data_IF_673434596539
#
_entry.id   IF_673434596539
#
_cell.length_a   1.000
_cell.length_b   1.000
_cell.length_c   1.000
_cell.angle_alpha   90.00
_cell.angle_beta   90.00
_cell.angle_gamma   90.00
#
_symmetry.space_group_name_H-M   'P 1'
#
loop_
_entity.id
_entity.type
_entity.pdbx_description
1 polymer ?
#
# COMPACT_ATOMS: atom_id res chain seq x y z
N UNK A 1 -4.47 32.13 12.22
CA UNK A 1 -4.29 30.84 12.33
C UNK A 1 -5.02 29.93 12.79
N UNK A 2 -4.89 28.65 11.90
CA UNK A 2 -5.91 27.54 11.88
C UNK A 2 -6.34 26.83 12.81
N UNK A 3 -7.40 26.96 13.45
CA UNK A 3 -6.86 26.24 14.98
C UNK A 3 -7.57 24.75 14.59
N UNK A 4 -6.80 23.91 14.65
CA UNK A 4 -6.86 22.66 14.66
C UNK A 4 -7.91 21.98 15.79
N UNK A 5 -9.18 22.11 15.62
CA UNK A 5 -10.09 21.22 16.27
C UNK A 5 -9.51 19.53 16.54
N UNK A 6 -9.81 19.38 18.08
CA UNK A 6 -9.62 17.92 18.57
C UNK A 6 -10.75 17.09 17.98
N UNK A 7 -10.97 17.06 17.03
CA UNK A 7 -11.51 15.70 16.89
C UNK A 7 -10.79 14.65 16.54
N UNK A 8 -11.39 13.70 16.03
CA UNK A 8 -10.24 12.29 16.05
C UNK A 8 -11.23 12.09 14.63
N UNK A 9 -9.86 11.69 13.31
CA UNK A 9 -10.48 11.18 12.55
C UNK A 9 -11.79 10.67 11.81
N UNK A 10 -11.88 9.49 12.92
CA UNK A 10 -12.81 8.43 12.76
C UNK A 10 -14.49 9.31 12.86
N UNK A 11 -14.47 9.86 14.27
CA UNK A 11 -15.53 10.48 14.25
C UNK A 11 -15.73 11.85 13.24
N UNK A 12 -14.88 12.35 12.58
CA UNK A 12 -15.31 13.10 11.17
C UNK A 12 -15.42 11.88 9.84
N UNK A 13 -15.15 10.67 9.92
CA UNK A 13 -15.35 9.94 8.81
C UNK A 13 -17.26 9.43 9.08
N UNK A 14 -17.83 9.23 10.35
CA UNK A 14 -18.66 8.34 10.80
C UNK A 14 -19.44 9.53 10.79
N UNK A 15 -19.49 10.75 11.17
CA UNK A 15 -20.53 12.55 10.55
C UNK A 15 -20.52 12.44 9.56
N UNK A 16 -19.28 12.26 8.36
CA UNK A 16 -20.01 12.50 7.48
C UNK A 16 -20.81 11.62 6.08
N UNK A 17 -21.23 10.56 6.99
CA UNK A 17 -22.18 9.22 6.65
C UNK A 17 -23.96 9.97 7.18
N UNK A 18 -23.54 10.25 8.19
CA UNK A 18 -24.90 10.70 9.20
C UNK A 18 -25.80 11.70 8.63
N UNK A 19 -24.31 12.57 7.69
CA UNK A 19 -25.29 13.88 6.78
C UNK A 19 -26.17 13.23 5.64
N UNK A 20 -26.37 12.26 5.37
CA UNK A 20 -27.11 11.74 3.67
C UNK A 20 -28.34 11.30 3.62
N UNK A 21 -28.67 10.94 5.02
CA UNK A 21 -29.68 9.83 5.48
C UNK A 21 -31.09 10.63 6.48
N UNK A 22 -31.85 11.22 4.86
CA UNK A 22 -32.98 11.05 5.42
C UNK A 22 -34.20 11.48 4.07
N UNK A 23 -34.69 9.92 4.18
CA UNK A 23 -35.80 9.23 3.15
C UNK A 23 -35.30 8.31 2.06
N UNK A 24 -34.42 6.97 2.52
CA UNK A 24 -34.72 5.85 2.20
C UNK A 24 -34.81 4.83 2.97
N UNK A 25 -35.73 3.97 2.98
CA UNK A 25 -35.39 2.42 3.29
C UNK A 25 -34.58 1.60 4.56
N UNK A 26 -35.12 1.42 5.59
CA UNK A 26 -34.32 0.82 6.89
C UNK A 26 -34.76 -0.35 6.09
N UNK A 27 -34.11 -1.45 5.19
CA UNK A 27 -33.42 -2.33 4.55
C UNK A 27 -32.14 -2.43 5.76
N UNK A 28 -31.62 -3.98 6.74
CA UNK A 28 -31.17 -4.08 7.05
C UNK A 28 -30.35 -4.25 6.10
N UNK A 29 -28.59 -3.79 6.34
CA UNK A 29 -27.71 -3.85 5.18
C UNK A 29 -27.79 -5.56 4.44
N UNK A 30 -27.31 -6.07 3.80
CA UNK A 30 -27.54 -7.46 3.65
C UNK A 30 -26.44 -8.15 4.19
N UNK A 31 -26.77 -8.76 5.53
CA UNK A 31 -25.46 -9.61 6.24
C UNK A 31 -24.87 -10.09 5.19
N UNK A 32 -23.77 -9.71 4.58
CA UNK A 32 -22.78 -10.19 3.91
C UNK A 32 -21.98 -10.71 4.88
N UNK A 33 -22.22 -12.42 4.97
CA UNK A 33 -21.62 -13.22 6.10
C UNK A 33 -20.43 -13.02 4.85
N UNK A 34 -19.24 -12.24 5.26
CA UNK A 34 -17.96 -12.47 4.74
C UNK A 34 -17.72 -13.83 5.62
N UNK A 35 -17.07 -14.84 4.14
CA UNK A 35 -16.66 -15.97 4.60
C UNK A 35 -16.00 -15.81 5.13
N UNK A 36 -15.42 -16.02 6.61
CA UNK A 36 -14.22 -15.80 7.52
C UNK A 36 -13.25 -16.88 6.85
N UNK A 37 -13.41 -17.49 6.36
CA UNK A 37 -12.46 -18.74 5.55
C UNK A 37 -11.44 -18.09 5.33
N UNK A 38 -10.27 -19.50 6.11
CA UNK A 38 -8.90 -19.16 6.30
C UNK A 38 -8.28 -18.55 5.07
N UNK A 39 -7.46 -18.23 4.62
CA UNK A 39 -6.91 -17.80 3.37
C UNK A 39 -5.67 -18.42 3.15
N UNK A 40 -5.01 -18.65 1.97
CA UNK A 40 -3.89 -19.02 2.12
C UNK A 40 -2.76 -17.27 1.60
N UNK A 41 -1.30 -17.78 2.00
CA UNK A 41 -0.79 -16.41 1.88
C UNK A 41 -0.56 -16.29 0.22
N UNK A 42 -0.42 -17.38 -0.73
CA UNK A 42 0.07 -17.03 -2.19
C UNK A 42 -1.68 -16.81 -2.59
N UNK A 43 -3.01 -16.82 -1.90
CA UNK A 43 -3.76 -16.65 -2.74
C UNK A 43 -3.49 -14.64 -2.89
N UNK A 44 -3.23 -13.77 -1.70
CA UNK A 44 -2.76 -12.62 -1.89
C UNK A 44 -0.99 -12.45 -2.67
N UNK A 45 -0.63 -13.15 -3.00
CA UNK A 45 0.94 -13.14 -3.76
C UNK A 45 0.66 -11.56 -4.69
N UNK A 46 1.93 -10.98 -4.59
CA UNK A 46 1.83 -10.00 -4.99
C UNK A 46 3.38 -9.06 -5.05
N UNK A 47 4.20 -9.22 -6.51
CA UNK A 47 5.59 -8.61 -6.78
C UNK A 47 5.70 -7.94 -7.72
N UNK A 48 6.56 -6.76 -7.42
CA UNK A 48 7.27 -5.40 -8.36
C UNK A 48 8.95 -5.88 -8.84
N UNK A 49 8.80 -5.80 -9.86
CA UNK A 49 10.06 -6.41 -10.29
C UNK A 49 10.75 -4.73 -10.65
N UNK A 50 11.81 -4.64 -10.31
CA UNK A 50 12.65 -3.16 -10.09
C UNK A 50 14.08 -3.21 -11.49
N UNK A 51 13.84 -3.13 -12.65
CA UNK A 51 14.97 -3.73 -13.78
C UNK A 51 16.37 -2.71 -13.99
N UNK A 52 16.77 -2.20 -12.42
CA UNK A 52 17.97 -1.38 -12.39
C UNK A 52 18.89 -1.15 -13.72
N UNK A 53 19.56 -2.72 -14.31
CA UNK A 53 20.41 -2.46 -14.80
C UNK A 53 19.93 -2.28 -16.48
N UNK A 54 18.65 -2.44 -16.64
CA UNK A 54 18.24 -2.39 -18.39
C UNK A 54 17.52 -0.71 -18.19
N UNK A 55 17.38 0.21 -16.75
CA UNK A 55 16.81 1.01 -17.15
C UNK A 55 17.47 2.20 -16.55
N UNK A 56 18.09 2.86 -17.01
CA UNK A 56 18.84 4.17 -15.98
C UNK A 56 17.73 5.11 -15.84
N UNK A 57 17.24 5.64 -16.80
CA UNK A 57 15.95 5.95 -16.48
C UNK A 57 15.34 5.92 -14.86
N UNK A 58 15.07 4.71 -14.97
CA UNK A 58 14.55 4.10 -13.30
C UNK A 58 15.55 4.04 -12.65
N UNK A 59 16.57 3.25 -12.53
CA UNK A 59 17.72 3.70 -11.72
C UNK A 59 17.94 4.80 -11.37
N UNK A 60 17.96 5.85 -12.00
CA UNK A 60 18.28 7.32 -11.60
C UNK A 60 17.17 7.77 -10.68
N UNK A 61 16.00 7.35 -10.49
CA UNK A 61 14.33 7.73 -9.67
C UNK A 61 14.74 7.31 -8.05
N UNK A 62 15.73 6.00 -7.98
CA UNK A 62 16.12 5.47 -6.74
C UNK A 62 17.21 6.11 -6.43
N UNK A 63 18.04 6.31 -7.16
CA UNK A 63 19.37 7.03 -6.52
C UNK A 63 19.05 8.46 -5.71
N UNK A 64 20.33 8.33 -5.04
CA UNK A 64 20.39 9.69 -4.08
C UNK A 64 21.35 10.45 -4.83
N UNK A 65 21.39 12.04 -4.44
CA UNK A 65 22.97 12.32 -5.18
C UNK A 65 23.76 11.52 -4.44
N UNK A 66 24.94 10.76 -3.70
CA UNK A 66 25.69 10.43 -3.34
C UNK A 66 25.31 8.68 -4.29
N UNK A 67 24.96 8.63 -4.95
CA UNK A 67 24.59 7.37 -5.58
C UNK A 67 24.23 6.22 -4.88
N UNK A 68 23.86 6.44 -3.71
CA UNK A 68 23.24 5.17 -3.19
C UNK A 68 21.75 5.25 -3.25
N UNK A 69 21.23 4.00 -2.91
CA UNK A 69 19.58 4.31 -3.28
C UNK A 69 18.78 4.74 -1.71
N UNK A 70 17.75 5.45 -2.74
CA UNK A 70 16.61 6.14 -2.20
C UNK A 70 16.17 5.57 -1.27
N UNK A 71 16.32 5.08 -0.05
CA UNK A 71 15.36 3.95 1.14
C UNK A 71 13.74 4.96 0.91
N UNK A 72 13.75 5.88 1.49
CA UNK A 72 12.55 6.79 1.22
C UNK A 72 11.62 6.01 0.40
N UNK A 73 11.90 6.65 -0.81
CA UNK A 73 11.69 5.89 -2.21
C UNK A 73 11.01 4.51 -2.57
N UNK A 74 12.27 3.47 -1.66
CA UNK A 74 11.61 1.88 -1.38
C UNK A 74 10.89 1.95 -0.86
N UNK A 75 10.41 2.45 0.57
CA UNK A 75 9.87 2.24 1.64
C UNK A 75 8.55 2.78 0.78
N UNK A 76 8.06 3.51 0.41
CA UNK A 76 6.67 3.98 -0.76
C UNK A 76 6.29 2.96 -1.05
N UNK A 77 7.32 2.31 -2.20
CA UNK A 77 6.78 1.83 -2.63
C UNK A 77 6.30 -0.16 -1.88
N UNK A 78 7.10 -0.06 -0.65
CA UNK A 78 6.63 -1.42 -0.35
C UNK A 78 5.45 -0.95 0.79
N UNK A 79 5.16 0.07 1.06
CA UNK A 79 3.76 0.75 1.67
C UNK A 79 2.80 0.33 0.71
N UNK A 80 3.18 0.84 -0.49
CA UNK A 80 2.19 0.60 -1.39
C UNK A 80 1.58 -0.86 -1.95
N UNK A 81 2.97 -1.52 -1.89
CA UNK A 81 2.40 -3.26 -2.15
C UNK A 81 2.09 -3.69 -0.97
N UNK A 82 2.60 -3.64 0.14
CA UNK A 82 1.74 -4.08 1.62
C UNK A 82 0.21 -3.98 1.44
N UNK A 83 0.17 -2.37 1.12
CA UNK A 83 -1.73 -1.97 1.37
C UNK A 83 -2.21 -2.81 -0.11
N UNK A 84 -1.68 -3.19 -0.85
CA UNK A 84 -2.51 -4.04 -2.33
C UNK A 84 -2.49 -5.52 -1.97
N UNK A 85 -1.26 -5.83 -1.13
CA UNK A 85 -1.44 -7.48 -0.75
C UNK A 85 -2.61 -7.57 0.29
N UNK A 86 -2.48 -6.67 1.35
CA UNK A 86 -3.57 -6.66 2.54
C UNK A 86 -5.61 -6.38 1.84
N UNK A 87 -5.55 -5.66 0.90
CA UNK A 87 -6.67 -5.37 0.15
C UNK A 87 -6.84 -6.97 -0.54
N UNK A 88 -6.12 -7.60 -1.13
CA UNK A 88 -6.46 -9.03 -2.43
C UNK A 88 -6.28 -10.20 -0.94
N UNK A 89 -5.97 -9.96 0.09
CA UNK A 89 -6.08 -10.82 0.90
C UNK A 89 -7.28 -10.88 1.63
N UNK A 90 -7.71 -9.23 1.63
CA UNK A 90 -9.22 -9.22 2.58
C UNK A 90 -10.46 -9.11 1.13
N UNK A 91 -10.06 -9.26 0.06
CA UNK A 91 -11.21 -9.35 -1.24
C UNK A 91 -11.20 -11.07 -1.69
N UNK A 92 -10.18 -11.33 -1.86
CA UNK A 92 -10.00 -12.71 -2.12
C UNK A 92 -9.81 -13.08 -2.64
N UNK A 93 -9.70 -14.53 -3.77
CA UNK A 93 -8.88 -14.62 -4.88
C UNK A 93 -9.28 -14.33 -6.37
N UNK A 94 -10.87 -14.05 -5.96
CA UNK A 94 -11.71 -13.66 -7.22
C UNK A 94 -11.59 -12.21 -8.09
N UNK A 95 -11.02 -11.75 -6.87
CA UNK A 95 -10.83 -10.13 -7.23
C UNK A 95 -9.16 -9.66 -7.38
N UNK A 96 -9.30 -9.42 -8.77
CA UNK A 96 -7.93 -8.96 -9.68
C UNK A 96 -7.65 -7.47 -9.15
N UNK A 97 -8.62 -6.64 -9.94
CA UNK A 97 -8.56 -5.53 -9.53
C UNK A 97 -9.26 -4.76 -8.44
N UNK A 98 -8.74 -3.95 -7.71
CA UNK A 98 -9.39 -3.17 -6.27
C UNK A 98 -10.60 -2.63 -6.85
N UNK A 99 -10.70 -1.67 -8.15
CA UNK A 99 -12.12 -0.96 -8.07
C UNK A 99 -11.76 0.60 -7.63
N UNK A 100 -13.20 1.08 -7.37
CA UNK A 100 -12.86 1.72 -6.71
C UNK A 100 -12.95 2.00 -5.04
N UNK A 101 -12.22 2.18 -4.23
CA UNK A 101 -11.58 1.86 -2.82
C UNK A 101 -13.50 2.66 -2.23
N UNK A 102 -13.41 3.56 -2.52
CA UNK A 102 -14.93 4.03 -1.91
C UNK A 102 -16.16 2.92 -2.11
N UNK A 103 -16.26 2.29 -3.28
CA UNK A 103 -17.52 1.41 -3.30
C UNK A 103 -17.15 0.25 -2.72
N UNK A 104 -16.13 -0.32 -1.66
CA UNK A 104 -15.71 -1.82 -0.88
C UNK A 104 -16.31 -1.38 0.54
N UNK A 105 -16.70 -0.02 0.78
CA UNK A 105 -17.14 -0.32 2.80
C UNK A 105 -16.11 -0.11 3.83
N UNK A 106 -14.63 -0.22 3.57
CA UNK A 106 -13.78 -0.51 4.12
C UNK A 106 -12.55 0.11 3.31
N UNK A 107 -11.75 0.47 4.25
CA UNK A 107 -10.07 0.91 4.27
C UNK A 107 -9.39 0.39 5.10
N UNK A 108 -7.94 -0.13 4.45
CA UNK A 108 -7.17 -0.78 5.28
C UNK A 108 -5.83 0.42 5.79
N UNK A 109 -5.24 0.52 6.37
CA UNK A 109 -4.04 1.85 6.83
C UNK A 109 -3.15 1.11 7.30
N UNK A 110 -1.89 1.21 6.89
CA UNK A 110 -0.87 0.95 8.07
C UNK A 110 -0.70 1.73 8.94
N UNK A 111 -0.61 0.09 10.42
CA UNK A 111 -0.88 0.74 11.73
C UNK A 111 0.49 0.73 11.93
N UNK A 112 1.63 0.12 11.59
CA UNK A 112 3.34 0.06 11.97
C UNK A 112 3.91 -0.32 10.86
N UNK A 113 5.14 -0.06 10.90
CA UNK A 113 6.52 -0.62 10.27
C UNK A 113 7.54 -1.05 11.27
N UNK A 114 7.77 -2.25 10.70
CA UNK A 114 8.61 -2.89 11.77
C UNK A 114 10.30 -2.44 11.33
N UNK A 115 11.19 -2.34 12.19
CA UNK A 115 12.66 -2.09 11.83
C UNK A 115 13.08 -2.50 10.33
N UNK A 116 13.51 -1.86 9.16
CA UNK A 116 13.98 -2.40 8.30
C UNK A 116 15.28 -2.43 8.32
N UNK A 117 16.09 -3.59 8.30
CA UNK A 117 17.57 -3.48 8.13
C UNK A 117 17.83 -3.89 6.52
N UNK A 118 18.85 -2.69 6.14
CA UNK A 118 19.66 -2.65 5.19
C UNK A 118 21.00 -3.34 4.87
N UNK A 119 21.09 -4.59 4.78
CA UNK A 119 22.75 -4.73 4.31
C UNK A 119 22.92 -4.94 3.15
N UNK A 120 22.68 -3.79 2.72
CA UNK A 120 23.38 -3.21 1.39
C UNK A 120 25.42 -2.73 1.94
N UNK A 121 25.97 -3.79 2.24
CA UNK A 121 27.50 -2.96 2.09
C UNK A 121 27.82 -2.26 1.14
N UNK A 122 28.75 -1.48 1.39
CA UNK A 122 28.93 -0.54 1.32
C UNK A 122 28.90 -0.27 -0.49
N UNK A 123 28.26 0.94 -1.33
CA UNK A 123 27.94 0.82 -2.27
C UNK A 123 29.35 0.94 -3.32
N UNK A 124 29.92 -0.22 -3.70
CA UNK A 124 31.33 0.32 -4.48
C UNK A 124 30.98 -0.24 -5.92
N UNK A 125 31.12 1.12 -6.59
CA UNK A 125 30.82 1.23 -8.01
C UNK A 125 31.55 0.45 -8.86
N UNK A 126 32.75 -0.17 -8.61
CA UNK A 126 33.58 -1.08 -9.53
C UNK A 126 32.77 -2.68 -9.50
N UNK A 127 32.21 -3.09 -8.73
CA UNK A 127 31.18 -4.32 -8.93
C UNK A 127 30.47 -4.55 -10.09
N UNK A 128 29.97 -3.24 -10.47
CA UNK A 128 29.19 -2.91 -12.10
C UNK A 128 30.19 -2.97 -13.15
N UNK A 129 30.95 -2.60 -13.20
CA UNK A 129 31.96 -2.36 -14.36
C UNK A 129 32.27 -3.45 -15.23
N UNK A 130 32.34 -5.37 -14.43
CA UNK A 130 32.42 -6.11 -15.02
C UNK A 130 31.82 -6.86 -15.65
N UNK A 131 30.10 -6.72 -15.47
CA UNK A 131 29.01 -6.69 -16.31
C UNK A 131 28.71 -5.97 -17.30
N UNK A 132 29.62 -4.68 -18.10
CA UNK A 132 29.44 -4.21 -18.90
C UNK A 132 30.48 -4.28 -20.23
N UNK A 133 31.52 -5.65 -19.52
CA UNK A 133 32.23 -5.80 -20.43
C UNK A 133 31.98 -6.92 -21.13
#
# INVERSE_FOLDING_TARGET
MPMRTPVMWSEVLLTSETGRENEASKTPPPESSADLTPRNMHDSYTEFILPFGSSAQLLEQYTNASGGIRTGKLMEHLDSLAGSISYKHMLGPGVQTLGKIHERGFYIVTASVDRYETYLGSWNPSYWADLYA
#
